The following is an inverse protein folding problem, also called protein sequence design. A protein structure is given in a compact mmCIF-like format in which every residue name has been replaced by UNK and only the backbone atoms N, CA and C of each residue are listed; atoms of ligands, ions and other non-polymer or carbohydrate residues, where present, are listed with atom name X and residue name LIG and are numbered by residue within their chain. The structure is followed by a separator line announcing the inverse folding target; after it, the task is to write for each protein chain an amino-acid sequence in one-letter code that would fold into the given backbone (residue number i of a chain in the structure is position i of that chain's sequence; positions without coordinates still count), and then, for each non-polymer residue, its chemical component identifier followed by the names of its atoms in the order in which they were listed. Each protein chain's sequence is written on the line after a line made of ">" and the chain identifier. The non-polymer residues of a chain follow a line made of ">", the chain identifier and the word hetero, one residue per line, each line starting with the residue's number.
data_IF_908335606534
#
_entry.id   IF_908335606534
#
_cell.length_a   1.000
_cell.length_b   1.000
_cell.length_c   1.000
_cell.angle_alpha   90.00
_cell.angle_beta   90.00
_cell.angle_gamma   90.00
#
_symmetry.space_group_name_H-M   'P 1'
#
loop_
_entity.id
_entity.type
_entity.pdbx_description
1 polymer ?
#
# COMPACT_ATOMS: atom_id res chain seq x y z
N UNK A 1 -35.54 -41.68 -48.46
CA UNK A 1 -34.35 -39.97 -49.36
C UNK A 1 -34.05 -39.21 -48.80
N UNK A 2 -33.50 -40.14 -47.30
CA UNK A 2 -32.64 -38.89 -45.72
C UNK A 2 -31.42 -40.10 -45.74
N UNK A 3 -30.62 -39.14 -46.73
CA UNK A 3 -29.33 -39.75 -46.52
C UNK A 3 -28.08 -38.94 -47.23
N UNK A 4 -28.35 -37.75 -47.59
CA UNK A 4 -27.97 -36.71 -48.18
C UNK A 4 -27.74 -35.37 -47.23
N UNK A 5 -28.71 -35.19 -46.53
CA UNK A 5 -28.60 -33.86 -44.90
C UNK A 5 -27.35 -34.55 -44.07
N UNK A 6 -27.57 -35.82 -43.91
CA UNK A 6 -26.50 -36.14 -42.95
C UNK A 6 -24.88 -35.80 -43.10
N UNK A 7 -24.69 -36.07 -44.07
CA UNK A 7 -23.20 -35.48 -44.15
C UNK A 7 -22.81 -33.96 -44.17
N UNK A 8 -23.64 -33.01 -44.76
CA UNK A 8 -23.16 -31.87 -44.66
C UNK A 8 -23.12 -31.60 -43.39
N UNK A 9 -24.48 -32.24 -42.34
CA UNK A 9 -24.05 -31.62 -40.92
C UNK A 9 -22.71 -32.25 -39.99
N UNK A 10 -22.14 -33.46 -40.41
CA UNK A 10 -20.43 -33.93 -40.20
C UNK A 10 -19.70 -33.37 -40.89
N UNK A 11 -19.57 -32.33 -41.80
CA UNK A 11 -18.37 -31.63 -42.76
C UNK A 11 -18.21 -30.02 -41.41
N UNK A 12 -19.26 -29.56 -41.10
CA UNK A 12 -19.52 -28.58 -40.22
C UNK A 12 -19.00 -28.61 -38.65
N UNK A 13 -19.22 -29.82 -38.18
CA UNK A 13 -18.81 -29.93 -36.56
C UNK A 13 -17.44 -30.21 -37.01
N UNK A 14 -16.69 -30.86 -37.91
CA UNK A 14 -15.12 -31.56 -38.02
C UNK A 14 -14.38 -29.83 -38.54
N UNK A 15 -15.03 -29.14 -38.74
CA UNK A 15 -14.37 -27.64 -39.11
C UNK A 15 -13.98 -26.68 -38.16
N UNK A 16 -15.04 -26.93 -36.78
CA UNK A 16 -14.76 -25.88 -35.27
C UNK A 16 -13.48 -26.64 -34.74
N UNK A 17 -12.21 -27.38 -35.40
CA UNK A 17 -11.16 -27.95 -34.72
C UNK A 17 -9.86 -26.70 -34.38
N UNK A 18 -10.23 -26.51 -33.16
CA UNK A 18 -8.44 -26.34 -32.23
C UNK A 18 -7.82 -25.08 -32.83
N UNK A 19 -8.48 -24.00 -33.08
CA UNK A 19 -7.37 -22.90 -32.55
C UNK A 19 -6.51 -22.81 -31.26
N UNK A 20 -5.94 -24.10 -31.20
CA UNK A 20 -4.81 -24.53 -30.26
C UNK A 20 -3.24 -22.82 -30.63
N UNK A 21 -4.20 -21.59 -30.10
CA UNK A 21 -3.19 -20.89 -29.67
C UNK A 21 -1.78 -21.75 -29.31
N UNK A 22 -0.99 -22.33 -29.75
CA UNK A 22 0.60 -22.57 -29.25
C UNK A 22 0.99 -21.02 -28.79
N UNK A 23 0.81 -20.73 -27.43
CA UNK A 23 1.64 -20.30 -26.84
C UNK A 23 2.78 -20.93 -26.66
N UNK A 24 3.90 -20.31 -27.75
CA UNK A 24 5.06 -20.79 -27.08
C UNK A 24 6.29 -20.59 -25.94
N UNK A 25 5.71 -21.25 -24.95
CA UNK A 25 6.67 -20.95 -23.51
C UNK A 25 7.56 -20.61 -24.37
N UNK A 26 8.05 -19.78 -24.59
CA UNK A 26 10.04 -19.85 -24.11
C UNK A 26 10.28 -19.86 -22.86
N UNK A 27 10.30 -21.46 -22.27
CA UNK A 27 11.31 -21.72 -21.40
C UNK A 27 12.52 -20.89 -20.95
N UNK A 28 12.35 -20.04 -20.62
CA UNK A 28 13.73 -18.91 -20.36
C UNK A 28 14.18 -19.81 -19.05
N UNK A 29 15.27 -20.64 -19.59
CA UNK A 29 16.41 -20.94 -18.23
C UNK A 29 17.02 -19.85 -17.89
N UNK A 30 16.80 -19.21 -16.70
CA UNK A 30 17.59 -18.08 -16.35
C UNK A 30 18.96 -18.85 -15.85
N UNK A 31 20.08 -18.73 -16.27
CA UNK A 31 21.05 -19.01 -15.54
C UNK A 31 21.24 -18.66 -14.67
N UNK A 32 22.23 -18.74 -13.57
CA UNK A 32 22.73 -17.85 -12.03
C UNK A 32 23.56 -16.61 -12.37
N UNK A 33 23.36 -15.64 -13.31
CA UNK A 33 23.98 -15.11 -13.75
C UNK A 33 23.28 -13.64 -14.06
N UNK A 34 23.29 -12.73 -13.35
CA UNK A 34 22.78 -11.02 -13.11
C UNK A 34 22.21 -11.15 -14.27
N UNK A 35 20.78 -11.29 -14.61
CA UNK A 35 19.90 -10.66 -15.68
C UNK A 35 18.56 -9.80 -14.95
N UNK A 36 19.07 -8.40 -15.60
CA UNK A 36 17.96 -7.44 -15.10
C UNK A 36 16.70 -8.00 -15.76
N UNK A 37 15.38 -7.97 -15.49
CA UNK A 37 14.34 -8.37 -15.59
C UNK A 37 13.77 -8.13 -17.05
N UNK A 38 13.42 -8.63 -18.29
CA UNK A 38 13.45 -8.17 -19.66
C UNK A 38 11.85 -7.56 -19.36
N UNK A 39 12.34 -6.29 -19.66
CA UNK A 39 11.15 -4.87 -19.71
C UNK A 39 10.41 -5.12 -20.98
N UNK A 40 9.17 -4.93 -20.12
CA UNK A 40 7.74 -4.74 -21.34
C UNK A 40 8.28 -3.49 -22.66
N UNK A 41 8.40 -4.27 -23.74
CA UNK A 41 8.70 -2.46 -25.01
C UNK A 41 7.33 -1.79 -24.73
N UNK A 42 7.23 -0.46 -24.44
CA UNK A 42 6.02 -0.16 -24.79
C UNK A 42 6.16 1.30 -24.88
N UNK A 43 5.58 2.32 -26.12
CA UNK A 43 5.81 3.50 -26.78
C UNK A 43 4.89 4.39 -25.38
N UNK A 44 4.23 3.87 -24.35
CA UNK A 44 3.36 4.89 -23.61
C UNK A 44 4.06 5.49 -22.63
N UNK A 45 3.07 6.34 -21.73
CA UNK A 45 3.34 7.33 -20.43
C UNK A 45 4.42 6.88 -19.00
N UNK A 46 3.98 5.43 -19.67
CA UNK A 46 4.47 4.23 -18.23
C UNK A 46 5.93 3.60 -19.39
N UNK A 47 6.08 4.04 -19.96
CA UNK A 47 7.93 3.08 -20.60
C UNK A 47 8.97 3.50 -19.45
N UNK A 48 9.14 2.40 -19.02
CA UNK A 48 10.49 2.15 -18.26
C UNK A 48 11.67 2.38 -18.60
N UNK A 49 12.17 3.74 -18.24
CA UNK A 49 13.26 3.35 -18.28
C UNK A 49 14.49 2.93 -17.70
N UNK A 50 14.34 2.53 -16.28
CA UNK A 50 15.63 1.59 -15.31
C UNK A 50 14.55 1.09 -14.40
N UNK A 51 15.15 -0.04 -14.16
CA UNK A 51 15.15 -0.76 -12.39
C UNK A 51 16.33 -0.58 -11.71
N UNK A 52 16.05 -0.07 -10.66
CA UNK A 52 17.47 -0.11 -9.52
C UNK A 52 16.88 -1.19 -8.33
N UNK A 53 17.68 -2.18 -8.02
CA UNK A 53 17.63 -2.78 -6.78
C UNK A 53 18.48 -1.83 -5.77
N UNK A 54 17.81 -2.09 -4.86
CA UNK A 54 18.15 -1.71 -3.37
C UNK A 54 19.02 -2.63 -3.14
N UNK A 55 20.29 -1.64 -2.31
CA UNK A 55 21.32 -2.37 -1.35
C UNK A 55 20.77 -3.46 -0.99
N UNK A 56 21.60 -4.79 -0.47
CA UNK A 56 20.89 -5.53 0.46
C UNK A 56 21.80 -5.48 1.01
N UNK A 57 22.13 -5.36 2.75
CA UNK A 57 22.93 -5.94 3.55
C UNK A 57 22.13 -7.04 4.17
N UNK A 58 22.88 -7.83 3.89
CA UNK A 58 22.37 -9.54 5.29
C UNK A 58 22.18 -9.30 6.35
N UNK A 59 23.10 -8.25 7.28
CA UNK A 59 22.69 -7.83 8.59
C UNK A 59 22.05 -7.25 8.52
N UNK A 60 21.04 -6.31 8.07
CA UNK A 60 20.44 -5.42 8.29
C UNK A 60 19.07 -5.34 7.88
N UNK A 61 17.96 -5.57 8.71
CA UNK A 61 16.20 -5.23 8.46
C UNK A 61 16.44 -3.65 7.75
N UNK A 62 15.27 -3.42 6.76
CA UNK A 62 15.53 -1.86 6.27
C UNK A 62 13.61 -1.63 6.08
N UNK A 63 12.80 -1.26 6.82
CA UNK A 63 11.68 -0.74 6.50
C UNK A 63 11.89 0.65 5.74
N UNK A 64 11.17 0.71 4.62
CA UNK A 64 11.27 1.99 3.80
C UNK A 64 9.78 2.72 4.37
N UNK A 65 9.70 3.99 4.81
CA UNK A 65 8.51 4.94 5.27
C UNK A 65 7.54 5.31 3.79
N UNK A 66 8.91 5.87 2.79
CA UNK A 66 8.09 6.66 1.57
C UNK A 66 9.86 7.82 1.08
N UNK A 67 8.94 8.59 0.31
CA UNK A 67 10.26 9.22 -0.53
C UNK A 67 10.10 11.13 0.25
N UNK A 68 11.45 10.90 0.58
CA UNK A 68 11.03 12.28 1.07
C UNK A 68 11.66 13.57 0.34
N UNK A 69 12.31 13.35 -1.37
CA UNK A 69 11.67 14.02 -2.79
C UNK A 69 12.33 12.81 -3.59
N UNK A 70 12.15 13.37 -5.02
CA UNK A 70 12.33 12.62 -6.28
C UNK A 70 13.24 11.83 -6.34
N UNK A 71 14.60 12.11 -5.16
CA UNK A 71 15.84 11.56 -5.74
C UNK A 71 16.24 10.30 -3.85
N UNK A 72 14.98 10.35 -3.28
CA UNK A 72 15.64 9.85 -1.87
C UNK A 72 14.35 9.18 -1.02
N UNK A 73 15.28 8.29 -0.55
CA UNK A 73 13.86 7.46 0.38
C UNK A 73 14.34 7.68 1.92
N UNK A 74 13.24 7.59 2.75
CA UNK A 74 13.61 8.08 4.09
C UNK A 74 13.12 6.16 4.58
N UNK A 75 13.63 5.55 5.63
CA UNK A 75 13.44 4.62 5.75
C UNK A 75 14.36 4.48 7.39
N UNK A 76 13.83 3.26 8.32
CA UNK A 76 14.71 2.62 9.52
C UNK A 76 15.52 1.31 9.14
N UNK A 77 16.57 1.81 9.30
CA UNK A 77 17.45 0.51 9.59
C UNK A 77 17.86 -0.25 10.88
N UNK A 78 17.44 -1.45 11.06
CA UNK A 78 17.74 -2.02 12.25
C UNK A 78 19.00 -3.03 12.52
N UNK A 79 19.81 -2.55 13.28
CA UNK A 79 21.11 -3.31 13.38
C UNK A 79 20.88 -4.26 14.47
N UNK A 80 21.97 -5.66 14.04
CA UNK A 80 22.04 -6.80 14.97
C UNK A 80 21.86 -6.66 16.34
N UNK A 81 22.36 -5.21 17.11
CA UNK A 81 22.59 -4.76 18.41
C UNK A 81 21.05 -4.20 18.76
N UNK A 82 20.51 -4.48 18.02
CA UNK A 82 18.91 -3.80 17.97
C UNK A 82 18.68 -2.11 17.85
N UNK A 83 19.97 -1.66 17.43
CA UNK A 83 19.98 -0.22 17.72
C UNK A 83 18.59 0.19 16.24
N UNK A 84 18.19 1.05 16.26
CA UNK A 84 16.83 1.45 15.32
C UNK A 84 17.65 2.88 14.98
N UNK A 85 17.76 3.25 13.44
CA UNK A 85 18.18 4.77 12.96
C UNK A 85 17.29 4.86 11.41
N UNK A 86 17.10 5.82 11.82
CA UNK A 86 16.20 6.68 10.32
C UNK A 86 17.60 7.18 9.50
N UNK A 87 17.13 6.80 8.58
CA UNK A 87 18.30 6.67 7.12
C UNK A 87 17.60 7.47 6.07
N UNK A 88 18.43 8.76 5.57
CA UNK A 88 17.92 8.93 3.54
C UNK A 88 18.74 8.21 3.17
N UNK A 89 18.31 7.52 1.91
CA UNK A 89 18.93 6.79 0.75
C UNK A 89 18.90 7.27 0.06
N UNK A 90 20.13 7.59 -0.65
CA UNK A 90 20.45 7.90 -2.63
C UNK A 90 20.60 6.40 -2.91
N UNK A 91 19.23 6.20 -4.07
CA UNK A 91 19.80 4.58 -4.41
C UNK A 91 20.17 4.64 -6.19
N UNK A 92 20.95 6.37 -6.53
CA UNK A 92 21.43 6.16 -7.37
C UNK A 92 22.92 5.55 -7.58
N UNK A 93 23.19 6.36 -6.17
CA UNK A 93 24.29 5.97 -5.66
C UNK A 93 24.90 4.56 -4.95
N UNK A 94 23.35 4.36 -4.20
CA UNK A 94 23.22 3.08 -3.15
C UNK A 94 24.25 3.49 -2.18
N UNK A 95 23.96 5.10 -1.65
CA UNK A 95 24.30 5.15 -0.09
C UNK A 95 23.74 5.93 1.08
N UNK A 96 23.51 5.71 2.04
CA UNK A 96 22.78 6.60 2.99
C UNK A 96 23.24 7.22 3.84
N UNK A 97 22.52 8.49 4.55
CA UNK A 97 22.74 9.21 5.84
C UNK A 97 22.23 8.88 6.60
N UNK A 98 22.52 8.91 8.34
CA UNK A 98 21.99 8.95 9.03
C UNK A 98 21.13 10.33 9.25
N UNK A 99 20.00 10.31 9.10
CA UNK A 99 19.34 11.46 9.98
C UNK A 99 18.90 11.36 11.40
N UNK A 100 18.96 10.54 12.28
CA UNK A 100 18.65 10.24 13.53
C UNK A 100 18.75 9.01 14.22
N UNK A 101 19.03 9.00 15.31
CA UNK A 101 18.83 7.86 16.04
C UNK A 101 17.66 8.00 16.84
N UNK A 102 17.05 6.06 17.04
CA UNK A 102 15.89 6.13 17.37
C UNK A 102 16.26 5.32 18.78
N UNK A 103 15.13 5.66 19.98
CA UNK A 103 15.95 4.59 21.11
C UNK A 103 15.11 3.91 20.39
N UNK A 104 15.63 2.39 21.00
CA UNK A 104 14.88 0.98 20.82
C UNK A 104 13.10 0.63 20.80
N UNK A 105 12.81 1.67 21.72
CA UNK A 105 11.26 1.42 22.33
C UNK A 105 10.58 2.49 21.21
N UNK A 106 11.22 2.88 19.93
CA UNK A 106 10.22 3.98 19.27
C UNK A 106 9.96 2.53 17.74
N UNK A 107 8.82 3.20 17.55
CA UNK A 107 7.83 2.24 16.55
C UNK A 107 7.74 3.61 15.79
N UNK A 108 8.53 4.04 14.33
CA UNK A 108 8.10 4.91 13.43
C UNK A 108 7.07 4.17 12.86
N UNK A 109 5.97 4.81 12.17
CA UNK A 109 4.78 3.82 11.46
C UNK A 109 5.02 4.99 9.76
N UNK A 110 4.80 6.09 9.82
CA UNK A 110 4.37 6.97 8.35
C UNK A 110 5.22 8.26 7.97
N UNK A 111 5.43 8.26 6.85
CA UNK A 111 6.18 9.98 6.76
C UNK A 111 4.78 10.84 6.08
N UNK A 112 4.60 11.41 6.55
CA UNK A 112 3.74 12.71 6.31
C UNK A 112 3.60 12.82 4.82
N UNK A 113 2.31 12.83 3.84
CA UNK A 113 2.53 13.33 2.57
C UNK A 113 3.57 14.65 2.42
N UNK A 114 3.87 15.55 3.03
CA UNK A 114 4.07 16.74 2.89
C UNK A 114 5.70 16.96 2.78
N UNK A 115 5.85 15.21 3.22
CA UNK A 115 7.06 14.73 3.73
C UNK A 115 7.89 15.41 4.71
N UNK A 116 7.30 16.17 5.76
CA UNK A 116 8.12 16.82 6.98
C UNK A 116 7.93 16.03 8.27
N UNK A 117 7.23 15.35 8.53
CA UNK A 117 7.16 14.51 9.60
C UNK A 117 6.58 13.03 9.65
N UNK A 118 6.78 12.64 10.67
CA UNK A 118 7.45 11.15 10.79
C UNK A 118 6.30 11.22 11.84
N UNK A 119 5.58 10.08 11.82
CA UNK A 119 4.35 9.64 13.11
C UNK A 119 5.39 8.33 13.76
N UNK A 120 5.19 8.46 15.14
CA UNK A 120 6.20 7.65 15.96
C UNK A 120 4.97 7.02 17.17
N UNK A 121 5.33 6.17 17.60
CA UNK A 121 5.19 5.44 19.06
C UNK A 121 6.33 5.31 19.66
N UNK A 122 6.85 6.31 20.56
CA UNK A 122 7.63 5.69 21.71
C UNK A 122 7.19 5.15 22.79
N UNK A 123 8.12 4.74 23.94
CA UNK A 123 8.29 3.94 25.19
C UNK A 123 9.60 4.13 26.15
N UNK A 124 8.92 5.36 26.85
CA UNK A 124 10.14 5.02 27.82
C UNK A 124 9.65 4.07 29.24
N UNK A 125 10.50 3.88 30.49
CA UNK A 125 10.00 3.29 31.11
C UNK A 125 9.74 3.95 32.18
N UNK A 126 9.64 5.52 32.05
CA UNK A 126 9.56 6.42 33.29
C UNK A 126 8.02 7.58 32.32
N UNK A 127 8.14 7.19 31.23
CA UNK A 127 7.01 8.07 30.66
C UNK A 127 5.80 7.36 30.04
N UNK A 128 5.65 6.37 30.19
CA UNK A 128 4.77 5.28 29.84
C UNK A 128 5.30 5.23 28.05
N UNK A 129 3.51 5.09 27.10
CA UNK A 129 4.14 4.95 25.94
C UNK A 129 3.57 6.00 25.43
N UNK A 130 3.97 6.54 24.54
CA UNK A 130 3.23 8.01 24.00
C UNK A 130 3.21 8.18 22.66
N UNK A 131 2.82 8.78 21.96
CA UNK A 131 2.15 9.05 20.17
C UNK A 131 2.91 10.36 20.10
N UNK A 132 4.10 10.58 19.55
CA UNK A 132 4.68 11.27 18.63
C UNK A 132 4.61 11.54 17.39
N UNK A 133 5.40 12.88 16.88
CA UNK A 133 5.34 13.20 15.40
C UNK A 133 6.81 14.20 15.64
N UNK A 134 7.70 13.71 14.91
CA UNK A 134 9.54 14.06 14.25
C UNK A 134 9.26 14.95 13.17
N UNK A 135 9.98 15.89 13.55
CA UNK A 135 9.64 16.83 11.99
C UNK A 135 11.36 16.75 11.81
N UNK A 136 11.39 16.13 10.61
CA UNK A 136 12.44 16.09 9.70
C UNK A 136 13.47 17.34 9.24
N UNK A 137 12.44 18.40 9.31
CA UNK A 137 13.54 19.57 8.67
C UNK A 137 14.24 20.15 10.15
N UNK A 138 13.58 20.15 11.50
CA UNK A 138 13.92 20.67 12.89
C UNK A 138 14.25 20.15 13.48
N UNK A 139 14.81 18.53 13.59
CA UNK A 139 15.17 17.63 14.22
C UNK A 139 14.34 17.75 15.49
N UNK A 140 12.91 17.50 15.41
CA UNK A 140 12.37 17.97 16.74
C UNK A 140 10.90 17.47 16.65
N UNK A 141 11.28 16.84 18.23
CA UNK A 141 9.78 16.27 18.41
C UNK A 141 8.62 16.42 19.12
N UNK A 142 7.46 16.59 18.64
CA UNK A 142 6.26 16.99 18.94
C UNK A 142 5.14 15.76 20.03
N UNK A 143 5.22 15.61 21.55
CA UNK A 143 4.24 14.82 21.94
C UNK A 143 2.77 14.99 21.35
N UNK A 144 2.39 14.02 20.84
CA UNK A 144 0.56 14.94 20.72
C UNK A 144 -0.16 14.16 21.89
N UNK A 145 0.04 12.86 22.34
CA UNK A 145 0.01 12.59 23.66
C UNK A 145 0.53 12.00 24.43
N UNK A 146 0.55 11.96 25.64
CA UNK A 146 1.07 10.75 26.82
C UNK A 146 0.44 10.14 27.28
N UNK A 147 0.99 9.23 28.38
CA UNK A 147 0.96 8.20 28.82
C UNK A 147 -0.27 7.67 28.71
N UNK A 148 -0.50 7.12 27.31
CA UNK A 148 -1.46 5.95 26.55
C UNK A 148 -0.97 4.58 26.53
N UNK A 149 -2.12 4.10 25.95
CA UNK A 149 -2.13 2.38 25.78
C UNK A 149 -2.01 2.54 24.00
N UNK A 150 -1.21 2.65 23.26
CA UNK A 150 -1.39 2.78 21.71
C UNK A 150 -2.21 1.59 21.40
N UNK A 151 -2.86 1.15 20.88
CA UNK A 151 -3.32 -0.11 20.07
C UNK A 151 -2.74 -0.61 18.52
N UNK A 152 -3.15 -1.78 19.00
CA UNK A 152 -2.34 -2.51 17.44
C UNK A 152 -2.20 -1.32 16.40
N UNK A 153 -2.97 -1.03 16.44
CA UNK A 153 -3.41 0.02 14.89
C UNK A 153 -2.34 0.71 14.15
N UNK A 154 -2.17 1.20 13.43
CA UNK A 154 -0.90 1.87 12.19
C UNK A 154 -1.28 3.51 12.35
N UNK A 155 -0.82 4.06 12.98
CA UNK A 155 -0.82 5.74 12.48
C UNK A 155 -0.70 5.98 11.11
N UNK A 156 -1.84 6.87 11.18
CA UNK A 156 -1.68 7.15 9.43
C UNK A 156 -2.04 8.58 9.19
N UNK A 157 -1.68 9.35 7.93
CA UNK A 157 -1.91 10.53 7.66
C UNK A 157 -2.99 10.81 6.88
N UNK A 158 -3.54 12.14 7.00
CA UNK A 158 -4.55 12.58 5.40
C UNK A 158 -3.54 12.80 4.46
N UNK A 159 -4.56 12.87 3.18
CA UNK A 159 -3.44 12.84 2.51
C UNK A 159 -2.99 14.48 1.71
N UNK A 160 -3.79 15.52 2.73
CA UNK A 160 -2.72 16.83 2.79
C UNK A 160 -2.28 17.18 4.33
N UNK A 161 -1.41 16.02 4.46
CA UNK A 161 -0.55 15.84 6.06
C UNK A 161 -1.53 16.93 7.11
N UNK A 162 -2.84 16.82 6.98
CA UNK A 162 -3.37 18.21 8.23
C UNK A 162 -3.81 17.44 9.23
N UNK A 163 -3.99 16.15 9.16
CA UNK A 163 -4.20 15.09 10.00
C UNK A 163 -3.79 13.97 10.21
N UNK A 164 -3.67 13.61 11.75
CA UNK A 164 -3.42 11.94 12.14
C UNK A 164 -3.90 11.47 12.47
N UNK A 165 -4.54 10.31 12.68
CA UNK A 165 -5.48 9.32 13.13
C UNK A 165 -4.49 8.16 13.68
N UNK A 166 -4.84 7.44 14.74
CA UNK A 166 -4.68 6.81 15.41
C UNK A 166 -5.52 5.97 16.51
N UNK A 167 -4.82 4.67 17.09
CA UNK A 167 -6.05 4.19 18.12
C UNK A 167 -4.94 3.99 19.35
N UNK A 168 -5.86 4.53 20.66
CA UNK A 168 -5.58 4.14 22.14
C UNK A 168 -6.74 3.56 22.57
N UNK A 169 -6.37 2.02 23.05
CA UNK A 169 -6.43 1.07 24.26
C UNK A 169 -7.21 2.00 25.45
N UNK A 170 -8.24 2.23 25.75
CA UNK A 170 -9.19 3.01 26.81
C UNK A 170 -9.15 2.13 27.80
N UNK A 171 -8.47 1.94 29.04
CA UNK A 171 -8.44 1.23 30.17
C UNK A 171 -10.13 1.02 30.76
N UNK A 172 -10.27 2.74 30.87
CA UNK A 172 -11.52 2.30 32.07
C UNK A 172 -12.39 1.61 30.96
N UNK A 173 -12.91 1.55 30.08
CA UNK A 173 -13.65 1.80 29.41
C UNK A 173 -13.82 -0.26 28.57
N UNK A 174 -12.10 -0.29 28.54
CA UNK A 174 -12.15 -1.70 27.98
C UNK A 174 -12.07 -1.85 26.30
N UNK A 175 -11.78 -0.30 26.05
CA UNK A 175 -12.36 -0.54 24.38
C UNK A 175 -10.93 0.47 23.73
N UNK A 176 -11.25 0.19 22.01
CA UNK A 176 -10.10 1.02 21.56
C UNK A 176 -11.24 2.22 21.09
N UNK A 177 -10.22 3.02 21.04
CA UNK A 177 -10.96 4.83 20.77
C UNK A 177 -10.28 5.59 19.93
N UNK A 178 -11.05 6.18 18.69
CA UNK A 178 -10.66 6.59 17.51
C UNK A 178 -9.44 7.93 17.54
N UNK A 179 -8.28 8.43 17.58
CA UNK A 179 -7.82 9.53 17.53
C UNK A 179 -7.44 10.31 17.17
N UNK A 180 -8.26 11.66 16.24
CA UNK A 180 -7.35 12.07 15.33
C UNK A 180 -6.57 13.96 15.92
N UNK A 181 -6.13 14.06 15.32
CA UNK A 181 -5.40 15.28 15.61
C UNK A 181 -4.88 16.08 14.56
N UNK A 182 -5.45 17.25 14.82
CA UNK A 182 -5.10 18.05 13.62
C UNK A 182 -3.81 18.56 13.54
N UNK A 183 -2.39 19.05 13.11
CA UNK A 183 -1.59 19.06 13.29
C UNK A 183 -1.47 20.77 12.79
N UNK A 184 -2.70 21.25 12.36
CA UNK A 184 -2.07 22.77 11.75
C UNK A 184 -3.08 23.36 13.14
N UNK A 185 -3.92 22.67 13.75
CA UNK A 185 -4.86 23.67 14.98
C UNK A 185 -4.37 22.86 16.12
N UNK A 186 -3.27 21.93 16.32
CA UNK A 186 -2.81 21.30 17.02
C UNK A 186 -3.98 20.90 18.45
N UNK A 187 -5.17 20.13 17.53
CA UNK A 187 -6.27 19.89 18.86
C UNK A 187 -6.56 18.21 18.17
N UNK A 188 -6.48 17.75 19.36
CA UNK A 188 -6.81 16.43 19.28
C UNK A 188 -8.48 16.28 19.67
N UNK A 189 -8.89 15.23 19.02
CA UNK A 189 -10.37 14.89 19.20
C UNK A 189 -10.42 13.98 19.15
N UNK A 190 -11.53 12.75 20.36
CA UNK A 190 -11.72 11.50 20.34
C UNK A 190 -12.72 11.04 19.47
N UNK A 191 -13.17 10.08 18.59
CA UNK A 191 -14.05 9.27 18.10
C UNK A 191 -14.60 8.34 18.67
N UNK A 192 -15.88 8.36 18.59
CA UNK A 192 -16.62 7.29 18.81
C UNK A 192 -17.00 6.45 18.04
N UNK A 193 -16.91 5.29 17.77
CA UNK A 193 -16.54 4.28 16.13
C UNK A 193 -17.79 3.35 16.09
N UNK A 194 -18.90 3.32 15.40
CA UNK A 194 -20.41 2.47 15.61
C UNK A 194 -19.57 1.00 15.01
N UNK A 195 -18.52 0.40 16.14
CA UNK A 195 -17.85 -0.91 15.73
C UNK A 195 -18.58 -1.69 17.27
N UNK A 196 -18.99 -2.77 16.84
CA UNK A 196 -19.23 -3.78 18.21
C UNK A 196 -18.00 -4.72 18.85
N UNK A 197 -17.73 -4.89 20.33
CA UNK A 197 -16.88 -5.30 21.25
C UNK A 197 -16.31 -6.66 20.41
N UNK A 198 -17.06 -7.52 19.86
CA UNK A 198 -16.65 -8.64 19.10
C UNK A 198 -16.09 -8.65 17.28
N UNK A 199 -15.54 -7.46 17.13
CA UNK A 199 -14.85 -7.04 15.42
C UNK A 199 -14.00 -6.55 15.74
N UNK A 200 -12.74 -5.98 17.33
CA UNK A 200 -12.72 -5.28 17.39
C UNK A 200 -10.59 -5.15 16.82
N UNK A 201 -10.27 -6.00 16.28
CA UNK A 201 -9.15 -6.07 15.61
C UNK A 201 -8.95 -4.47 14.18
N UNK A 202 -8.67 -3.93 14.77
CA UNK A 202 -8.19 -2.19 13.73
C UNK A 202 -6.97 -2.48 13.50
N UNK A 203 -7.42 -2.14 11.82
CA UNK A 203 -5.47 -2.07 11.42
C UNK A 203 -5.00 -0.75 11.46
N UNK A 204 -5.63 0.27 10.89
CA UNK A 204 -5.68 1.68 11.01
C UNK A 204 -6.64 2.32 10.56
N UNK A 205 -6.91 3.94 10.98
CA UNK A 205 -8.08 4.98 10.21
C UNK A 205 -7.09 5.92 9.44
N UNK A 206 -7.86 6.40 8.58
CA UNK A 206 -7.60 7.79 7.65
C UNK A 206 -8.69 8.56 7.55
N UNK A 207 -8.61 9.77 7.69
CA UNK A 207 -9.21 11.26 7.80
C UNK A 207 -9.18 11.71 6.26
N UNK A 208 -10.33 11.77 5.92
CA UNK A 208 -10.43 12.76 4.41
C UNK A 208 -9.44 14.37 4.56
N UNK A 209 -8.99 14.84 3.68
CA UNK A 209 -8.66 15.98 3.57
C UNK A 209 -9.32 16.94 3.87
N UNK A 210 -10.59 16.98 4.00
CA UNK A 210 -11.40 18.20 4.10
C UNK A 210 -11.98 17.73 5.87
N UNK A 211 -11.41 16.60 6.32
CA UNK A 211 -11.80 16.43 7.98
C UNK A 211 -13.30 15.77 8.17
N UNK A 212 -13.85 15.59 7.06
CA UNK A 212 -15.82 15.07 6.98
C UNK A 212 -15.75 13.67 7.12
N UNK A 213 -14.98 13.37 7.02
CA UNK A 213 -14.98 11.92 6.95
C UNK A 213 -13.77 10.78 7.48
N UNK A 214 -14.22 9.42 8.01
CA UNK A 214 -12.73 8.60 8.12
C UNK A 214 -13.09 7.34 7.17
N UNK A 215 -12.16 6.62 6.84
CA UNK A 215 -12.39 5.35 6.69
C UNK A 215 -11.21 4.60 8.05
N UNK A 216 -12.04 3.48 8.03
CA UNK A 216 -11.89 2.12 9.07
C UNK A 216 -11.26 0.94 8.47
N UNK A 217 -10.30 0.53 8.93
CA UNK A 217 -10.20 -0.77 8.50
C UNK A 217 -9.87 -1.71 9.61
N UNK A 218 -10.91 -2.67 9.92
CA UNK A 218 -10.63 -3.77 10.77
C UNK A 218 -11.22 -5.17 10.48
N UNK A 219 -10.83 -5.92 10.63
CA UNK A 219 -11.07 -7.29 10.65
C UNK A 219 -11.41 -7.55 9.24
N UNK A 220 -10.23 -7.20 8.17
CA UNK A 220 -10.32 -7.55 6.98
C UNK A 220 -11.90 -6.73 6.01
N UNK A 221 -12.30 -5.71 6.54
CA UNK A 221 -13.14 -4.96 6.48
C UNK A 221 -13.10 -3.70 6.43
N UNK A 222 -13.01 -2.15 5.30
CA UNK A 222 -13.91 -0.93 5.29
C UNK A 222 -15.01 -0.41 6.04
N UNK A 223 -14.81 0.53 6.63
CA UNK A 223 -15.62 1.31 7.60
C UNK A 223 -15.77 2.90 6.43
N UNK A 224 -16.72 3.20 5.79
CA UNK A 224 -16.24 4.51 5.66
C UNK A 224 -17.56 5.33 6.21
N UNK A 225 -17.48 6.26 7.06
CA UNK A 225 -18.05 7.11 7.84
C UNK A 225 -18.01 8.51 7.78
N UNK A 226 -18.41 9.60 8.06
CA UNK A 226 -19.18 10.79 8.30
C UNK A 226 -18.81 10.56 9.90
N UNK A 227 -18.47 12.32 10.11
CA UNK A 227 -18.44 12.47 11.62
C UNK A 227 -19.73 13.19 11.65
N UNK A 228 -20.37 12.92 12.84
CA UNK A 228 -21.14 14.19 13.45
C UNK A 228 -21.01 14.46 14.78
N UNK A 229 -20.69 15.59 15.09
CA UNK A 229 -19.45 15.75 16.40
C UNK A 229 -18.68 14.81 16.42
N UNK A 230 -18.49 14.26 17.64
CA UNK A 230 -17.64 13.47 18.65
C UNK A 230 -17.76 11.61 17.71
N UNK A 231 -19.02 11.66 16.95
CA UNK A 231 -19.29 10.30 16.70
C UNK A 231 -19.47 10.00 15.36
N UNK A 232 -18.62 8.84 15.01
CA UNK A 232 -18.77 8.07 13.46
C UNK A 232 -19.95 7.46 12.98
N UNK A 233 -20.55 8.28 11.98
CA UNK A 233 -21.68 7.41 11.20
C UNK A 233 -21.22 6.48 10.06
N UNK A 234 -21.80 5.51 10.15
CA UNK A 234 -21.54 4.38 8.66
C UNK A 234 -21.88 5.01 7.83
N UNK A 235 -21.20 5.40 6.93
CA UNK A 235 -22.28 5.34 5.41
C UNK A 235 -21.97 3.80 4.64
N UNK A 236 -20.67 3.85 4.73
CA UNK A 236 -20.99 2.30 4.23
C UNK A 236 -19.88 1.43 5.00
N UNK A 237 -19.72 0.24 4.24
CA UNK A 237 -18.96 -0.66 5.12
C UNK A 237 -18.76 -2.19 3.84
N UNK A 238 -17.65 -2.85 3.73
CA UNK A 238 -16.97 -3.60 2.65
C UNK A 238 -16.52 -4.75 2.53
N UNK A 239 -15.72 -6.05 2.69
CA UNK A 239 -15.25 -7.19 2.81
C UNK A 239 -13.92 -6.75 2.31
N UNK A 240 -12.45 -6.54 2.48
CA UNK A 240 -11.56 -6.34 1.41
C UNK A 240 -10.41 -7.88 1.60
N UNK A 241 -9.98 -7.73 0.41
CA UNK A 241 -9.11 -8.91 0.73
C UNK A 241 -8.19 -9.30 1.93
N UNK A 242 -7.39 -10.17 2.25
CA UNK A 242 -6.74 -10.35 3.38
C UNK A 242 -5.46 -9.14 3.45
N UNK A 243 -4.87 -8.81 2.62
CA UNK A 243 -4.32 -7.66 1.89
C UNK A 243 -4.73 -6.73 1.36
N UNK A 244 -6.03 -6.64 1.73
CA UNK A 244 -6.93 -5.68 0.70
C UNK A 244 -6.42 -4.10 0.61
N UNK A 245 -5.73 -3.28 -0.30
CA UNK A 245 -5.64 -1.92 -0.15
C UNK A 245 -6.72 -1.05 0.24
N UNK A 246 -6.78 0.41 0.59
CA UNK A 246 -8.41 1.16 0.62
C UNK A 246 -7.69 2.14 0.53
N UNK A 247 -7.72 3.43 0.07
CA UNK A 247 -7.13 4.83 0.32
C UNK A 247 -8.69 5.64 -0.99
N UNK A 248 -8.57 7.20 -0.23
CA UNK A 248 -9.47 8.18 -0.92
C UNK A 248 -8.68 8.27 -2.12
N UNK A 249 -10.01 8.26 -3.20
CA UNK A 249 -9.57 8.65 -4.59
C UNK A 249 -9.89 10.15 -4.39
N UNK A 250 -10.63 10.95 -3.67
CA UNK A 250 -11.46 12.15 -3.24
C UNK A 250 -11.69 11.90 -1.93
N UNK A 251 -12.95 12.81 -1.35
CA UNK A 251 -13.56 13.17 -0.52
C UNK A 251 -14.66 12.73 -0.20
N UNK A 252 -15.26 12.29 -1.39
CA UNK A 252 -15.96 12.04 -1.47
C UNK A 252 -16.55 10.33 -2.54
N UNK A 253 -14.72 9.85 -2.62
CA UNK A 253 -15.11 8.94 -3.37
C UNK A 253 -13.29 7.81 -2.52
N UNK A 254 -14.06 6.58 -2.34
CA UNK A 254 -12.61 6.04 -1.83
C UNK A 254 -12.37 4.35 -2.56
N UNK A 255 -11.57 3.93 -2.95
CA UNK A 255 -11.11 2.98 -3.61
C UNK A 255 -10.56 2.05 -3.01
N UNK A 256 -10.75 0.29 -3.14
CA UNK A 256 -10.62 -0.64 -2.23
C UNK A 256 -10.70 -1.69 -2.81
N UNK A 257 -9.70 -3.02 -2.69
CA UNK A 257 -9.60 -4.19 -2.45
C UNK A 257 -11.19 -5.39 -1.97
N UNK A 258 -12.03 -5.28 -2.60
CA UNK A 258 -12.64 -6.41 -1.91
C UNK A 258 -11.81 -8.09 -1.79
N UNK A 259 -13.02 -8.57 -1.17
CA UNK A 259 -12.57 -10.40 -1.25
C UNK A 259 -12.32 -10.98 -1.87
N UNK A 260 -12.75 -10.50 -3.00
CA UNK A 260 -12.82 -11.18 -4.41
C UNK A 260 -11.85 -10.48 -5.56
N UNK A 261 -10.71 -9.98 -4.47
CA UNK A 261 -10.16 -9.22 -5.42
C UNK A 261 -10.31 -8.53 -6.72
N UNK A 262 -11.31 -7.90 -6.40
CA UNK A 262 -11.75 -6.64 -7.26
C UNK A 262 -11.47 -5.74 -6.79
N UNK A 263 -10.67 -4.22 -7.70
CA UNK A 263 -10.61 -2.80 -7.47
C UNK A 263 -11.99 -2.10 -7.66
N UNK A 264 -12.60 -1.61 -6.77
CA UNK A 264 -13.73 -0.78 -6.69
C UNK A 264 -13.30 0.81 -6.56
N UNK A 265 -14.44 1.28 -7.16
CA UNK A 265 -14.65 2.09 -6.09
C UNK A 265 -15.96 2.61 -6.02
N UNK A 266 -16.32 3.43 -4.65
CA UNK A 266 -17.57 3.76 -4.14
C UNK A 266 -17.75 5.42 -3.81
N UNK A 267 -18.78 6.14 -4.41
CA UNK A 267 -19.08 7.27 -4.44
C UNK A 267 -20.26 7.68 -3.10
N UNK A 268 -19.95 8.00 -2.46
CA UNK A 268 -20.99 8.62 -1.07
C UNK A 268 -22.19 9.42 -1.52
N UNK A 269 -21.64 10.26 -2.96
CA UNK A 269 -22.69 11.30 -3.10
C UNK A 269 -24.33 9.94 -3.67
N UNK A 270 -23.98 9.29 -4.32
CA UNK A 270 -25.06 8.56 -4.92
C UNK A 270 -25.07 7.25 -4.74
N UNK A 271 -24.32 7.07 -3.31
CA UNK A 271 -24.50 5.29 -2.97
C UNK A 271 -23.82 4.07 -4.03
N UNK A 272 -23.52 4.69 -4.81
CA UNK A 272 -22.79 3.88 -6.46
C UNK A 272 -21.32 3.16 -6.10
N UNK A 273 -21.16 1.89 -6.34
CA UNK A 273 -19.82 0.99 -6.13
C UNK A 273 -20.00 0.95 -8.16
N UNK A 274 -18.66 1.15 -8.19
CA UNK A 274 -17.79 0.66 -9.47
C UNK A 274 -16.70 -0.38 -9.53
N UNK A 275 -16.55 -1.36 -10.33
CA UNK A 275 -15.08 -2.52 -10.88
C UNK A 275 -14.94 -1.65 -11.69
N UNK A 276 -13.06 -1.62 -11.40
CA UNK A 276 -12.52 -1.08 -12.45
C UNK A 276 -11.12 -1.97 -12.67
N UNK A 277 -11.06 -3.35 -11.87
CA UNK A 277 -10.02 -4.35 -12.26
C UNK A 277 -10.09 -5.18 -11.71
N UNK A 278 -9.95 -6.35 -12.22
CA UNK A 278 -9.97 -7.55 -11.50
C UNK A 278 -8.45 -8.40 -11.16
N UNK A 279 -8.74 -9.34 -10.33
CA UNK A 279 -7.56 -10.04 -10.24
C UNK A 279 -6.37 -9.00 -8.95
N UNK A 280 -6.80 -7.98 -8.67
CA UNK A 280 -5.92 -6.97 -7.86
C UNK A 280 -6.13 -7.24 -6.46
N UNK A 281 -4.64 -7.52 -6.05
CA UNK A 281 -3.68 -7.58 -4.44
C UNK A 281 -3.90 -6.36 -3.81
N UNK A 282 -3.02 -5.33 -4.31
CA UNK A 282 -2.19 -4.45 -3.53
C UNK A 282 -2.62 -2.62 -4.51
N UNK A 283 -2.73 -1.64 -4.13
CA UNK A 283 -2.66 -0.52 -5.03
C UNK A 283 -2.09 0.29 -3.81
N UNK A 284 -1.62 1.21 -5.30
CA UNK A 284 -0.46 2.90 -4.52
C UNK A 284 -1.34 3.95 -5.52
N UNK A 285 -1.66 4.83 -5.21
CA UNK A 285 -2.05 6.02 -6.04
C UNK A 285 -1.36 7.41 -5.82
N UNK A 286 -0.82 8.01 -6.85
CA UNK A 286 0.32 8.92 -6.59
C UNK A 286 -0.28 9.71 -6.23
N UNK A 287 0.26 11.10 -5.50
CA UNK A 287 -0.11 12.17 -4.46
C UNK A 287 -1.01 12.86 -5.51
N UNK A 288 -1.34 13.30 -6.81
CA UNK A 288 -2.19 13.95 -7.16
C UNK A 288 -3.59 12.92 -7.86
N UNK A 289 -3.24 11.82 -7.80
CA UNK A 289 -4.56 10.92 -7.75
C UNK A 289 -4.83 10.34 -9.07
N UNK A 290 -3.72 10.94 -10.33
CA UNK A 290 -3.90 10.97 -11.65
C UNK A 290 -3.30 9.36 -12.01
N UNK A 291 -2.72 8.54 -11.60
CA UNK A 291 -2.32 7.72 -11.57
C UNK A 291 -2.38 6.40 -10.49
N UNK A 292 -2.34 5.04 -10.61
CA UNK A 292 -2.30 3.91 -9.90
C UNK A 292 -1.10 3.25 -10.12
N UNK A 293 -0.44 2.50 -9.65
CA UNK A 293 0.11 1.33 -8.99
C UNK A 293 -0.35 0.08 -8.50
N UNK A 294 -0.27 -1.06 -9.35
CA UNK A 294 -1.23 -2.17 -8.47
C UNK A 294 -0.54 -3.51 -8.86
N UNK A 295 -0.75 -4.47 -8.29
CA UNK A 295 -0.40 -6.42 -8.41
C UNK A 295 -1.51 -6.57 -9.30
N UNK A 296 -1.13 -7.16 -10.13
CA UNK A 296 -2.47 -8.11 -10.86
C UNK A 296 -1.42 -9.39 -11.06
N UNK A 297 -2.81 -10.32 -11.23
CA UNK A 297 -2.05 -11.68 -10.65
C UNK A 297 -1.09 -12.43 -10.20
N UNK A 298 -1.30 -11.88 -8.89
CA UNK A 298 -0.72 -12.14 -7.72
C UNK A 298 0.94 -11.77 -7.76
N UNK A 299 1.64 -11.57 -9.30
CA UNK A 299 3.29 -11.49 -9.26
C UNK A 299 4.10 -10.45 -9.99
N UNK A 300 2.64 -9.62 -10.56
CA UNK A 300 2.72 -8.52 -11.66
C UNK A 300 2.57 -7.17 -11.51
N UNK A 301 3.57 -6.12 -11.34
CA UNK A 301 3.17 -4.86 -11.13
C UNK A 301 2.89 -4.20 -12.35
N UNK A 302 1.64 -3.33 -12.22
CA UNK A 302 0.89 -2.50 -12.99
C UNK A 302 0.67 -0.63 -13.10
N UNK A 303 0.57 -0.25 -14.06
CA UNK A 303 0.54 0.99 -13.39
C UNK A 303 -0.20 1.52 -14.61
N UNK A 304 -1.55 2.02 -14.36
CA UNK A 304 -1.92 3.05 -14.99
C UNK A 304 -2.40 4.18 -15.01
N UNK A 305 -3.43 5.11 -15.75
CA UNK A 305 -4.02 6.22 -15.22
C UNK A 305 -5.37 6.24 -15.03
N UNK A 306 -5.56 6.79 -14.24
CA UNK A 306 -7.22 7.02 -13.63
C UNK A 306 -7.89 7.69 -14.17
N UNK A 307 -9.04 7.97 -14.86
CA UNK A 307 -9.66 8.91 -15.09
C UNK A 307 -11.41 8.59 -15.18
N UNK A 308 -12.08 9.30 -14.26
CA UNK A 308 -12.99 9.00 -14.11
C UNK A 308 -13.42 7.11 -13.20
N UNK A 309 -14.19 6.84 -13.40
CA UNK A 309 -14.15 5.56 -12.84
C UNK A 309 -13.65 4.17 -14.05
N UNK A 310 -12.50 4.69 -14.68
CA UNK A 310 -11.60 3.40 -15.84
C UNK A 310 -10.44 4.12 -16.10
N UNK A 311 -9.52 2.74 -15.94
CA UNK A 311 -8.21 2.46 -16.01
C UNK A 311 -8.05 2.72 -17.39
N UNK A 312 -6.95 3.54 -17.62
CA UNK A 312 -5.91 4.17 -18.96
C UNK A 312 -5.15 3.57 -19.07
N UNK A 313 -4.45 2.96 -20.08
CA UNK A 313 -2.85 2.99 -20.98
C UNK A 313 -2.23 2.13 -19.62
N UNK A 314 -3.57 0.82 -19.04
CA UNK A 314 -2.68 0.10 -18.05
C UNK A 314 -1.33 -0.58 -19.13
N UNK A 315 -0.17 -0.93 -18.28
CA UNK A 315 1.14 -1.14 -18.21
C UNK A 315 1.87 -1.90 -17.45
N UNK A 316 1.81 -3.00 -17.23
CA UNK A 316 3.00 -4.04 -16.75
C UNK A 316 4.57 -3.58 -16.59
N UNK A 317 5.08 -3.28 -15.55
CA UNK A 317 6.37 -2.49 -15.41
C UNK A 317 7.02 -3.50 -14.93
N UNK A 318 6.75 -4.12 -13.89
CA UNK A 318 7.53 -5.39 -13.07
C UNK A 318 7.42 -6.87 -13.31
N UNK A 319 7.42 -8.04 -13.25
CA UNK A 319 7.46 -9.30 -12.97
C UNK A 319 8.14 -10.32 -11.82
N UNK A 320 7.32 -11.15 -11.54
CA UNK A 320 7.95 -12.03 -10.83
C UNK A 320 8.04 -11.60 -9.03
N UNK A 321 7.52 -10.83 -8.38
CA UNK A 321 7.27 -10.41 -7.39
C UNK A 321 6.09 -10.04 -6.80
N UNK A 322 5.34 -10.94 -5.73
CA UNK A 322 4.10 -10.10 -5.28
C UNK A 322 4.41 -8.80 -4.30
N UNK A 323 3.68 -7.72 -4.83
CA UNK A 323 4.70 -6.45 -4.20
C UNK A 323 3.42 -6.48 -2.46
N UNK A 324 4.42 -6.32 -1.41
CA UNK A 324 4.05 -6.10 0.02
C UNK A 324 3.68 -4.40 -0.06
N UNK A 325 4.38 -3.50 -0.53
CA UNK A 325 4.49 -2.08 -0.34
C UNK A 325 4.60 -1.30 -1.94
N UNK A 326 4.03 -0.42 -2.22
CA UNK A 326 4.20 0.34 -3.40
C UNK A 326 4.14 2.16 -3.50
N UNK A 327 5.39 2.31 -3.43
CA UNK A 327 5.13 3.82 -3.11
C UNK A 327 6.06 4.82 -4.44
N UNK A 328 5.00 5.33 -5.07
CA UNK A 328 4.98 6.64 -5.94
C UNK A 328 6.21 7.83 -5.35
N UNK A 329 7.34 7.83 -6.02
CA UNK A 329 7.89 9.31 -5.79
C UNK A 329 7.09 10.53 -5.59
N UNK A 330 6.95 12.05 -5.54
CA UNK A 330 6.35 12.80 -5.11
C UNK A 330 5.91 13.21 -6.74
N UNK A 331 6.72 13.07 -8.11
CA UNK A 331 6.50 13.64 -9.21
C UNK A 331 5.57 12.74 -9.57
N UNK A 332 5.54 11.05 -9.12
CA UNK A 332 5.10 10.05 -10.00
C UNK A 332 5.48 9.51 -10.84
N UNK A 333 7.20 9.70 -11.37
CA UNK A 333 8.02 9.61 -12.14
C UNK A 333 8.40 8.20 -11.92
N UNK A 334 8.57 7.64 -10.32
CA UNK A 334 9.38 6.45 -9.96
C UNK A 334 8.17 5.73 -9.18
N UNK A 335 8.66 4.50 -9.18
CA UNK A 335 7.73 3.48 -8.00
C UNK A 335 8.73 3.23 -7.71
N UNK A 336 8.80 3.09 -5.85
CA UNK A 336 9.60 2.08 -4.95
C UNK A 336 8.40 0.77 -5.10
N UNK A 337 8.91 -0.53 -5.20
CA UNK A 337 8.33 -1.41 -5.05
C UNK A 337 8.85 -2.72 -3.99
N UNK A 338 8.50 -3.13 -3.18
CA UNK A 338 8.99 -4.01 -1.85
C UNK A 338 8.33 -4.95 -2.03
N UNK A 339 8.63 -6.22 -2.14
CA UNK A 339 7.78 -7.63 -2.13
C UNK A 339 8.59 -8.87 -1.76
N UNK A 340 7.86 -10.08 -2.46
CA UNK A 340 8.61 -11.05 -1.71
C UNK A 340 8.60 -12.31 -3.33
N UNK A 341 9.33 -12.54 -3.66
CA UNK A 341 9.48 -14.39 -4.80
C UNK A 341 8.97 -15.08 -3.99
N UNK A 342 8.11 -15.65 -4.43
CA UNK A 342 7.49 -16.88 -3.67
C UNK A 342 8.27 -18.10 -4.93
N UNK A 343 9.24 -18.89 -4.36
CA UNK A 343 10.08 -20.21 -4.74
C UNK A 343 9.28 -21.11 -4.98
N UNK A 344 7.75 -21.22 -5.22
CA UNK A 344 7.08 -22.35 -5.35
C UNK A 344 6.10 -22.94 -7.12
N UNK A 345 6.98 -23.20 -7.56
CA UNK A 345 6.77 -23.72 -8.96
C UNK A 345 7.50 -25.11 -9.10
N UNK A 346 8.99 -25.56 -8.37
CA UNK A 346 9.71 -26.60 -9.31
C UNK A 346 10.09 -27.30 -7.98
N UNK A 347 9.85 -26.64 -6.57
CA UNK A 347 10.45 -28.27 -5.76
C UNK A 347 9.11 -27.81 -4.36
N UNK A 348 9.19 -28.73 -4.14
CA UNK A 348 7.83 -29.67 -3.46
C UNK A 348 8.70 -29.45 -1.97
N UNK A 349 8.93 -28.38 -1.39
CA UNK A 349 9.79 -28.11 -0.01
C UNK A 349 8.48 -27.37 0.82
N UNK A 350 8.90 -28.06 1.96
CA UNK A 350 7.20 -27.75 2.82
C UNK A 350 8.24 -26.22 3.36
N UNK A 351 8.95 -25.52 2.93
CA UNK A 351 9.36 -24.51 3.48
C UNK A 351 10.00 -23.59 2.30
N UNK A 352 8.53 -22.60 2.10
CA UNK A 352 9.08 -21.92 1.11
C UNK A 352 10.26 -20.42 1.24
N UNK A 353 11.20 -20.54 1.06
CA UNK A 353 12.07 -19.48 1.62
C UNK A 353 11.56 -17.97 0.21
N UNK A 354 11.29 -16.95 1.69
CA UNK A 354 10.32 -15.80 0.79
C UNK A 354 12.01 -14.50 1.11
N UNK A 355 12.26 -14.61 0.36
CA UNK A 355 13.38 -13.44 -0.32
C UNK A 355 12.68 -12.33 -0.54
N UNK A 356 12.72 -11.18 0.86
CA UNK A 356 11.96 -9.65 0.82
C UNK A 356 13.16 -9.01 -0.49
N UNK A 357 12.69 -8.52 -1.69
CA UNK A 357 13.10 -7.87 -2.54
C UNK A 357 13.00 -6.42 -2.69
N UNK A 358 13.51 -5.49 -2.92
CA UNK A 358 13.24 -4.19 -2.85
C UNK A 358 13.75 -3.56 -4.49
N UNK A 359 12.79 -2.76 -5.36
CA UNK A 359 13.52 -2.07 -6.83
C UNK A 359 12.71 -0.70 -6.55
N UNK A 360 13.34 0.30 -7.00
CA UNK A 360 12.72 1.62 -7.98
C UNK A 360 12.68 1.12 -9.38
N UNK A 361 11.46 1.29 -9.40
CA UNK A 361 11.32 1.79 -11.10
C UNK A 361 11.16 2.90 -12.01
N UNK A 362 11.81 3.37 -13.06
CA UNK A 362 12.12 4.80 -13.29
C UNK A 362 11.38 4.52 -14.58
N UNK A 363 10.41 5.85 -14.65
CA UNK A 363 9.18 6.12 -16.19
C UNK A 363 10.21 7.23 -16.82
N UNK A 364 10.03 7.01 -17.92
CA UNK A 364 11.00 7.89 -19.26
C UNK A 364 9.96 9.45 -18.86
#
# INVERSE_FOLDING_TARGET
>A
MITKSFFVLLTVVLLSGCSSLEFKSKTIVIPETEAVPELAHSNGEFEVNKIYRMFEDEERSMQIFGWTDDEHLIGKIMSIDMGQTMRKIDYRKQTSETVTSLNINAEPSQLSPDRRYISLYAWDEHEGKTTKLYDLKNDDTTTIVDNNFPSSGMIMWSNNSRYVAFFLWDDQWREEKLHIYDVTTKKLKQVEMPLSEEKSWVRYAKMSDDGQTVLIVYNQSVLFGKLDGNQLVKIYEHKLSNDGAVDYLNNDQIMFVSENNLLFVFDRRNKATSILSEQIGAFRLTADRKYIAYSKDAQNTYVAKLQGNNLLNEQEVFKGMNPAQLEWNPSGKKLYVNGWKSFDAQRKSKTSVLNAMQYIIEFK
#
